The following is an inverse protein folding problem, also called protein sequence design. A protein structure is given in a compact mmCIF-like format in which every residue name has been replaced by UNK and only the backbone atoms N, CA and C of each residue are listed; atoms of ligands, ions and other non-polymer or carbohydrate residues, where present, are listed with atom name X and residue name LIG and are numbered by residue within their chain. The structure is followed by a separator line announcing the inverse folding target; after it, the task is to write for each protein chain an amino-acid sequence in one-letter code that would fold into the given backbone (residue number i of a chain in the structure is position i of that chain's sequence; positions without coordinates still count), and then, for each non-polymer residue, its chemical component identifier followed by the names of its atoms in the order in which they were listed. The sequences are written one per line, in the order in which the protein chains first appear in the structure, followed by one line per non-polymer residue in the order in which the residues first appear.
data_IF_893946148980
#
_entry.id   IF_893946148980
#
_cell.length_a   1.000
_cell.length_b   1.000
_cell.length_c   1.000
_cell.angle_alpha   90.00
_cell.angle_beta   90.00
_cell.angle_gamma   90.00
#
_symmetry.space_group_name_H-M   'P 1'
#
loop_
_entity.id
_entity.type
_entity.pdbx_description
1 polymer ?
#
# COMPACT_ATOMS: atom_id res chain seq x y z
N UNK A 1 -13.08 -12.16 15.46
CA UNK A 1 -11.46 -12.56 15.65
C UNK A 1 -10.68 -11.41 16.04
N UNK A 2 -9.82 -11.04 16.96
CA UNK A 2 -8.87 -9.60 16.62
C UNK A 2 -7.62 -10.25 16.54
N UNK A 3 -7.67 -9.66 14.77
CA UNK A 3 -6.52 -10.09 13.99
C UNK A 3 -4.90 -9.71 14.68
N UNK A 4 -4.15 -10.67 14.61
CA UNK A 4 -3.36 -10.65 15.01
C UNK A 4 -2.19 -9.40 14.95
N UNK A 5 -2.53 -8.53 13.87
CA UNK A 5 -2.19 -7.15 13.79
C UNK A 5 -2.59 -5.93 14.66
N UNK A 6 -4.39 -6.25 14.95
CA UNK A 6 -4.68 -5.53 16.43
C UNK A 6 -4.15 -6.00 17.49
N UNK A 7 -3.90 -6.46 17.88
CA UNK A 7 -3.10 -7.38 19.23
C UNK A 7 -1.84 -6.70 19.50
N UNK A 8 -0.77 -6.84 17.83
CA UNK A 8 0.32 -6.14 18.06
C UNK A 8 0.58 -4.41 18.16
N UNK A 9 -0.74 -4.09 17.75
CA UNK A 9 -0.89 -2.50 18.04
C UNK A 9 -1.07 -1.97 19.44
N UNK A 10 -2.24 -2.94 19.81
CA UNK A 10 -2.21 -2.62 21.32
C UNK A 10 -1.10 -2.67 21.71
N UNK A 11 -0.53 -3.56 21.69
CA UNK A 11 0.62 -3.56 22.94
C UNK A 11 1.96 -2.85 22.65
N UNK A 12 2.06 -2.24 21.37
CA UNK A 12 3.00 -1.24 20.90
C UNK A 12 2.76 0.14 21.35
N UNK A 13 1.30 0.57 21.48
CA UNK A 13 0.42 1.70 21.92
C UNK A 13 0.12 1.88 23.59
N UNK A 14 0.43 0.56 24.40
CA UNK A 14 -0.19 0.50 25.45
C UNK A 14 0.34 1.54 26.55
N UNK A 15 1.64 2.26 26.14
CA UNK A 15 2.50 3.19 27.19
C UNK A 15 2.77 4.36 26.80
N UNK A 16 2.14 4.55 25.53
CA UNK A 16 2.44 6.10 24.54
C UNK A 16 1.93 6.69 25.39
N UNK A 17 2.35 8.05 24.92
CA UNK A 17 1.63 9.19 25.65
C UNK A 17 0.37 9.81 25.15
N UNK A 18 0.12 10.66 25.97
CA UNK A 18 -1.60 10.90 24.99
C UNK A 18 -1.33 11.70 24.05
N UNK A 19 -0.21 12.51 23.60
CA UNK A 19 -0.65 13.33 22.21
C UNK A 19 0.27 12.00 20.97
N UNK A 20 0.54 11.06 21.43
CA UNK A 20 0.80 10.37 20.52
C UNK A 20 -0.10 9.25 20.19
N UNK A 21 -1.16 8.63 20.84
CA UNK A 21 -2.32 7.82 20.63
C UNK A 21 -3.51 9.06 20.25
N UNK A 22 -3.33 10.40 20.29
CA UNK A 22 -4.40 11.61 19.14
C UNK A 22 -3.94 11.68 18.25
N UNK A 23 -2.54 11.65 17.95
CA UNK A 23 -2.23 11.61 15.86
C UNK A 23 -2.67 10.52 15.68
N UNK A 24 -2.59 8.98 16.69
CA UNK A 24 -2.34 7.80 15.98
C UNK A 24 -3.82 7.44 15.38
N UNK A 25 -4.81 7.90 16.56
CA UNK A 25 -6.26 8.23 16.54
C UNK A 25 -6.91 9.03 15.08
N UNK A 26 -6.33 10.37 14.94
CA UNK A 26 -6.09 10.91 13.75
C UNK A 26 -6.07 10.32 12.57
N UNK A 27 -4.68 9.63 12.53
CA UNK A 27 -4.46 8.84 11.35
C UNK A 27 -4.89 7.79 10.78
N UNK A 28 -6.07 7.01 11.88
CA UNK A 28 -6.79 5.72 11.88
C UNK A 28 -8.00 6.15 11.48
N UNK A 29 -8.59 7.70 11.65
CA UNK A 29 -9.85 7.88 11.22
C UNK A 29 -9.53 8.59 9.93
N UNK A 30 -9.11 9.67 9.76
CA UNK A 30 -8.02 9.76 8.28
C UNK A 30 -8.19 8.25 7.03
N UNK A 31 -7.68 7.73 7.43
CA UNK A 31 -7.36 6.05 6.64
C UNK A 31 -8.88 5.76 6.72
N UNK A 32 -9.80 5.40 8.09
CA UNK A 32 -11.32 5.14 7.76
C UNK A 32 -12.39 6.00 7.19
N UNK A 33 -12.01 7.76 7.22
CA UNK A 33 -12.86 8.80 6.83
C UNK A 33 -12.31 8.76 5.30
N UNK A 34 -11.78 7.56 4.79
CA UNK A 34 -11.37 7.33 3.09
C UNK A 34 -13.01 7.45 2.54
N UNK A 35 -13.60 8.12 2.04
CA UNK A 35 -14.98 8.07 1.45
C UNK A 35 -14.62 6.81 0.16
N UNK A 36 -14.93 6.17 1.12
CA UNK A 36 -15.16 4.22 -0.30
C UNK A 36 -15.07 5.34 -1.26
N UNK A 37 -13.58 5.16 -1.97
CA UNK A 37 -13.42 5.21 -3.14
C UNK A 37 -14.01 4.84 -3.94
N UNK A 38 -15.18 5.69 -4.63
CA UNK A 38 -15.94 4.33 -5.73
C UNK A 38 -15.18 3.89 -7.08
N UNK A 39 -13.62 4.80 -7.25
CA UNK A 39 -12.63 3.78 -8.06
C UNK A 39 -12.41 2.27 -7.50
N UNK A 40 -13.00 1.15 -7.85
CA UNK A 40 -12.64 0.19 -8.00
C UNK A 40 -11.86 -0.06 -9.27
N UNK A 41 -10.83 -0.95 -8.75
CA UNK A 41 -10.31 -1.41 -9.84
C UNK A 41 -11.82 -2.43 -10.94
N UNK A 42 -11.33 -2.54 -11.51
CA UNK A 42 -12.49 -3.90 -12.99
C UNK A 42 -12.09 -4.79 -12.27
N UNK A 43 -12.52 -6.11 -12.98
CA UNK A 43 -12.22 -6.86 -12.93
C UNK A 43 -11.21 -7.60 -13.44
N UNK A 44 -11.13 -7.13 -14.75
CA UNK A 44 -10.34 -7.32 -15.68
C UNK A 44 -9.19 -6.60 -15.05
N UNK A 45 -8.85 -5.53 -14.53
CA UNK A 45 -7.59 -5.02 -13.66
C UNK A 45 -6.59 -5.75 -12.94
N UNK A 46 -8.11 -6.27 -11.48
CA UNK A 46 -7.55 -6.90 -10.31
C UNK A 46 -7.23 -8.12 -11.25
N UNK A 47 -7.32 -9.01 -12.38
CA UNK A 47 -7.03 -10.83 -12.99
C UNK A 47 -5.86 -10.35 -13.51
N UNK A 48 -5.51 -8.51 -14.15
CA UNK A 48 -4.13 -8.42 -14.77
C UNK A 48 -2.87 -8.01 -13.75
N UNK A 49 -3.45 -7.71 -12.68
CA UNK A 49 -2.50 -7.68 -11.41
C UNK A 49 -1.94 -8.97 -10.66
N UNK A 50 -3.21 -9.65 -10.38
CA UNK A 50 -3.17 -11.60 -9.88
C UNK A 50 -2.25 -12.06 -11.22
N UNK A 51 -1.85 -12.40 -12.65
CA UNK A 51 -1.03 -12.41 -13.46
C UNK A 51 0.48 -12.05 -13.00
N UNK A 52 0.07 -10.32 -12.92
CA UNK A 52 1.98 -10.08 -12.60
C UNK A 52 2.71 -11.02 -11.31
N UNK A 53 1.84 -11.05 -10.09
CA UNK A 53 2.62 -11.98 -9.20
C UNK A 53 2.67 -13.86 -9.61
N UNK A 54 2.77 -13.98 -10.55
CA UNK A 54 2.79 -15.29 -10.99
C UNK A 54 3.85 -14.99 -12.46
N UNK A 55 4.25 -13.99 -12.62
CA UNK A 55 5.32 -14.10 -13.62
C UNK A 55 6.54 -14.20 -13.19
N UNK A 56 7.47 -15.27 -13.98
CA UNK A 56 9.04 -15.08 -13.72
C UNK A 56 10.02 -13.95 -13.25
N UNK A 57 10.93 -13.98 -12.61
CA UNK A 57 11.71 -12.93 -12.17
C UNK A 57 12.08 -12.53 -13.84
N UNK A 58 12.48 -13.22 -14.28
CA UNK A 58 13.11 -13.00 -16.00
C UNK A 58 12.35 -12.22 -16.52
N UNK A 59 10.78 -12.06 -16.49
CA UNK A 59 9.79 -11.26 -17.21
C UNK A 59 9.95 -10.12 -16.51
N UNK A 60 10.47 -9.50 -15.22
CA UNK A 60 10.62 -8.55 -14.93
C UNK A 60 11.25 -7.70 -15.70
N UNK A 61 11.31 -6.03 -15.26
CA UNK A 61 12.55 -5.15 -16.34
C UNK A 61 13.18 -4.86 -14.87
N UNK A 62 14.28 -4.87 -14.52
CA UNK A 62 15.37 -4.03 -13.47
C UNK A 62 14.98 -2.42 -13.74
N UNK A 63 14.58 -1.98 -12.30
CA UNK A 63 13.99 -0.83 -12.14
C UNK A 63 15.04 0.78 -13.09
N UNK A 64 16.55 0.24 -12.71
CA UNK A 64 17.74 1.17 -12.95
C UNK A 64 17.40 1.11 -14.76
N UNK A 65 17.11 -0.09 -15.46
CA UNK A 65 16.79 -0.42 -16.83
C UNK A 65 15.75 0.49 -17.24
N UNK A 66 14.58 0.38 -16.28
CA UNK A 66 13.21 0.98 -16.68
C UNK A 66 13.25 2.25 -16.87
N UNK A 67 14.14 3.14 -15.91
CA UNK A 67 14.21 4.64 -15.48
C UNK A 67 14.80 5.32 -16.77
N UNK A 68 16.16 4.45 -17.41
CA UNK A 68 16.84 4.73 -18.13
C UNK A 68 16.20 4.94 -19.36
N UNK A 69 14.96 3.77 -20.00
CA UNK A 69 14.65 4.08 -20.55
C UNK A 69 13.36 4.69 -20.90
N UNK A 70 12.55 5.23 -19.94
CA UNK A 70 11.58 6.47 -19.72
C UNK A 70 12.38 7.27 -20.02
N UNK A 71 13.28 8.09 -19.29
CA UNK A 71 14.28 8.98 -19.52
C UNK A 71 14.84 9.09 -21.04
N UNK A 72 15.40 8.17 -21.84
CA UNK A 72 15.69 8.24 -22.58
C UNK A 72 14.80 8.53 -23.94
N UNK A 73 13.39 8.15 -23.65
CA UNK A 73 12.19 8.28 -24.50
C UNK A 73 11.54 9.30 -24.11
N UNK A 74 10.83 9.91 -22.88
CA UNK A 74 10.03 10.61 -22.82
C UNK A 74 11.11 11.69 -22.45
N UNK A 75 12.24 12.16 -21.85
CA UNK A 75 13.12 13.18 -20.72
C UNK A 75 12.61 13.13 -19.51
N UNK A 76 11.91 12.20 -19.10
CA UNK A 76 11.62 11.78 -17.61
C UNK A 76 13.00 11.28 -16.45
#
# INVERSE_FOLDING_TARGET
MESATLKNINKILKDAPENILERILGYIEGILDDEKSEFKLSDEQKKSLQKIKERSYQQHTDIDTFLNEMNSKYGV
#
